data_IF_086801419533
#
_entry.id   IF_086801419533
#
_cell.length_a   1.000
_cell.length_b   1.000
_cell.length_c   1.000
_cell.angle_alpha   90.00
_cell.angle_beta   90.00
_cell.angle_gamma   90.00
#
_symmetry.space_group_name_H-M   'P 1'
#
loop_
_entity.id
_entity.type
_entity.pdbx_description
1 polymer ?
#
# COMPACT_ATOMS: atom_id res chain seq x y z
N UNK A 1 -26.81 18.07 -17.65
CA UNK A 1 -25.85 18.40 -16.96
C UNK A 1 -25.41 17.01 -16.43
N UNK A 2 -24.33 16.12 -16.98
CA UNK A 2 -23.85 14.64 -16.52
C UNK A 2 -21.87 14.04 -17.19
N UNK A 3 -21.63 14.93 -17.41
CA UNK A 3 -20.23 14.92 -18.26
C UNK A 3 -19.13 15.45 -17.10
N UNK A 4 -19.54 15.56 -15.86
CA UNK A 4 -18.15 16.29 -15.05
C UNK A 4 -17.24 15.01 -13.84
N UNK A 5 -18.64 14.25 -13.31
CA UNK A 5 -18.16 13.20 -12.55
C UNK A 5 -17.48 12.14 -13.01
N UNK A 6 -17.58 11.68 -14.13
CA UNK A 6 -17.25 10.32 -14.72
C UNK A 6 -15.42 10.73 -14.67
N UNK A 7 -15.14 11.69 -15.32
CA UNK A 7 -13.83 12.18 -15.71
C UNK A 7 -12.72 12.40 -14.14
N UNK A 8 -13.47 13.05 -12.89
CA UNK A 8 -12.93 12.89 -11.56
C UNK A 8 -12.20 11.36 -11.19
N UNK A 9 -13.42 10.24 -11.54
CA UNK A 9 -13.19 9.07 -10.86
C UNK A 9 -11.51 7.99 -11.35
N UNK A 10 -12.41 8.75 -12.96
CA UNK A 10 -11.33 8.02 -13.81
C UNK A 10 -9.69 8.50 -13.18
N UNK A 11 -9.51 9.29 -13.17
CA UNK A 11 -8.12 9.97 -12.65
C UNK A 11 -7.67 9.61 -11.57
N UNK A 12 -8.57 9.34 -10.29
CA UNK A 12 -8.58 8.74 -9.29
C UNK A 12 -7.89 7.44 -9.30
N UNK A 13 -8.75 6.77 -10.01
CA UNK A 13 -8.67 5.14 -10.12
C UNK A 13 -6.69 4.93 -10.68
N UNK A 14 -6.24 5.55 -11.68
CA UNK A 14 -5.41 5.89 -12.64
C UNK A 14 -4.53 6.05 -11.55
N UNK A 15 -3.84 7.14 -10.56
CA UNK A 15 -3.46 7.57 -9.67
C UNK A 15 -2.98 6.55 -8.67
N UNK A 16 -4.12 6.00 -8.04
CA UNK A 16 -3.96 4.34 -7.15
C UNK A 16 -3.19 3.74 -8.01
N UNK A 17 -3.52 3.28 -8.67
CA UNK A 17 -3.12 2.20 -9.65
C UNK A 17 -1.62 2.19 -10.23
N UNK A 18 -0.79 3.60 -10.45
CA UNK A 18 0.03 4.36 -10.85
C UNK A 18 1.24 4.01 -9.44
N UNK A 19 0.49 4.30 -8.16
CA UNK A 19 1.04 4.47 -6.96
C UNK A 19 1.74 2.64 -7.10
N UNK A 20 0.36 2.12 -6.76
CA UNK A 20 0.74 0.33 -6.51
C UNK A 20 1.61 -0.20 -7.57
N UNK A 21 1.85 0.09 -8.46
CA UNK A 21 2.94 -0.44 -9.55
C UNK A 21 4.15 0.64 -9.40
N UNK A 22 4.35 1.67 -9.00
CA UNK A 22 5.16 2.08 -8.60
C UNK A 22 6.21 1.55 -6.76
N UNK A 23 4.77 1.54 -6.18
CA UNK A 23 5.72 0.55 -4.97
C UNK A 23 6.07 -0.76 -5.00
N UNK A 24 5.45 -1.39 -6.21
CA UNK A 24 5.23 -2.86 -6.70
C UNK A 24 7.05 -3.33 -7.20
N UNK A 25 7.41 -2.04 -7.54
CA UNK A 25 8.73 -1.96 -8.37
C UNK A 25 10.05 -1.48 -7.56
N UNK A 26 9.48 -1.04 -6.18
CA UNK A 26 10.49 -0.25 -5.21
C UNK A 26 10.32 -1.74 -3.97
N UNK A 27 9.90 -2.46 -3.51
CA UNK A 27 9.78 -3.73 -3.46
C UNK A 27 10.72 -4.80 -4.01
N UNK A 28 10.84 -4.88 -4.94
CA UNK A 28 11.80 -5.87 -5.86
C UNK A 28 12.69 -5.42 -5.72
N UNK A 29 13.66 -3.94 -5.35
CA UNK A 29 14.93 -3.97 -4.64
C UNK A 29 15.25 -3.74 -3.47
N UNK A 30 14.49 -4.02 -2.58
CA UNK A 30 14.64 -4.26 -1.04
C UNK A 30 15.31 -5.74 -0.45
N UNK A 31 16.17 -5.33 0.34
CA UNK A 31 17.05 -7.35 0.48
C UNK A 31 15.60 -7.82 1.49
N UNK A 32 16.24 -8.99 1.58
CA UNK A 32 15.20 -9.89 2.21
C UNK A 32 15.01 -9.23 4.07
N UNK A 33 16.04 -8.62 4.43
CA UNK A 33 15.54 -8.49 6.29
C UNK A 33 14.73 -6.79 6.30
N UNK A 34 14.57 -6.25 4.84
CA UNK A 34 14.08 -4.75 4.64
C UNK A 34 12.89 -5.41 4.59
N UNK A 35 12.20 -6.27 3.94
CA UNK A 35 11.11 -6.81 3.03
C UNK A 35 10.46 -7.20 4.48
N UNK A 36 11.29 -8.28 5.52
CA UNK A 36 10.70 -8.45 6.63
C UNK A 36 10.00 -7.16 7.82
N UNK A 37 10.90 -6.17 7.88
CA UNK A 37 10.89 -5.18 8.35
C UNK A 37 9.40 -4.44 7.68
N UNK A 38 9.49 -4.22 6.40
CA UNK A 38 8.33 -3.47 5.85
C UNK A 38 6.70 -4.14 6.68
N UNK A 39 7.27 -5.81 5.89
CA UNK A 39 6.20 -6.82 6.72
C UNK A 39 5.45 -6.40 7.47
N UNK A 40 6.21 -6.52 8.92
CA UNK A 40 6.03 -5.81 10.25
C UNK A 40 5.32 -4.75 10.04
N UNK A 41 6.17 -3.91 9.68
CA UNK A 41 5.25 -2.16 9.61
C UNK A 41 3.95 -2.18 9.21
N UNK A 42 3.67 -2.52 8.03
CA UNK A 42 2.58 -2.83 7.18
C UNK A 42 1.19 -3.92 8.35
N UNK A 43 1.85 -4.84 8.80
CA UNK A 43 0.94 -5.78 10.33
C UNK A 43 0.31 -4.90 10.57
N UNK A 44 1.64 -3.70 11.43
CA UNK A 44 1.20 -3.25 12.47
C UNK A 44 0.40 -1.94 12.66
N UNK A 45 0.17 -1.45 11.11
CA UNK A 45 -0.04 -0.32 10.37
C UNK A 45 -1.81 -0.80 10.35
N UNK A 46 -2.13 -1.94 10.19
CA UNK A 46 -3.46 -2.71 10.03
C UNK A 46 -4.16 -3.44 11.61
N UNK A 47 -3.19 -3.44 12.82
CA UNK A 47 -3.53 -3.48 14.20
C UNK A 47 -4.46 -1.58 14.03
N UNK A 48 -3.46 -0.78 14.07
CA UNK A 48 -3.48 0.59 14.84
C UNK A 48 -3.87 1.45 13.82
N UNK A 49 -4.62 1.67 12.22
CA UNK A 49 -5.18 2.28 11.68
C UNK A 49 -6.49 1.79 11.52
N UNK A 50 -7.56 3.17 11.81
CA UNK A 50 -8.95 2.38 11.68
C UNK A 50 -9.27 3.02 10.21
N UNK A 51 -9.84 2.24 8.96
CA UNK A 51 -9.71 2.82 7.53
C UNK A 51 -11.67 3.80 8.07
N UNK A 52 -12.15 3.23 8.62
CA UNK A 52 -13.49 4.31 8.57
C UNK A 52 -13.28 5.22 9.71
N UNK A 53 -12.41 5.65 10.23
CA UNK A 53 -11.69 6.88 11.10
C UNK A 53 -10.47 7.45 10.39
N UNK A 54 -10.25 7.56 9.42
CA UNK A 54 -9.05 7.96 8.67
C UNK A 54 -8.01 9.67 9.58
N UNK A 55 -9.07 9.77 10.46
CA UNK A 55 -8.73 11.41 11.07
C UNK A 55 -7.93 11.16 12.68
N UNK A 56 -8.48 9.89 13.00
CA UNK A 56 -7.55 9.74 14.18
C UNK A 56 -6.48 8.55 13.90
N UNK A 57 -5.38 8.86 13.07
CA UNK A 57 -4.36 8.31 12.94
C UNK A 57 -3.26 8.70 13.54
N UNK A 58 -2.16 7.71 13.71
CA UNK A 58 -1.29 8.34 14.45
C UNK A 58 0.19 8.64 13.71
N UNK A 59 1.21 9.55 13.94
CA UNK A 59 2.17 9.87 13.17
C UNK A 59 2.96 8.48 12.58
N UNK A 60 3.41 6.85 13.20
CA UNK A 60 3.33 6.12 12.80
C UNK A 60 2.83 5.95 11.56
N UNK A 61 1.12 5.79 11.61
CA UNK A 61 0.73 5.69 10.61
C UNK A 61 0.55 6.20 9.31
N UNK A 62 0.59 7.77 9.84
CA UNK A 62 0.51 8.51 8.87
C UNK A 62 1.91 8.58 8.05
N UNK A 63 3.13 8.53 8.80
CA UNK A 63 4.61 8.23 8.12
C UNK A 63 4.45 7.27 6.68
N UNK A 64 3.86 6.15 7.50
CA UNK A 64 3.42 5.10 6.56
C UNK A 64 2.79 4.78 5.54
N UNK A 65 1.68 5.67 5.77
CA UNK A 65 0.62 5.69 4.60
C UNK A 65 1.31 6.95 3.37
N UNK A 66 2.09 7.19 4.06
CA UNK A 66 2.86 8.74 3.04
C UNK A 66 3.93 8.02 2.03
N UNK A 67 4.37 6.79 2.73
CA UNK A 67 5.40 6.30 1.96
C UNK A 67 5.03 5.30 1.02
N UNK A 68 4.11 4.61 1.01
CA UNK A 68 3.54 3.74 0.91
C UNK A 68 2.49 4.39 -0.10
N UNK A 69 2.40 5.56 -0.21
CA UNK A 69 1.50 6.59 -1.11
C UNK A 69 -0.02 6.34 -0.95
N UNK A 70 -0.54 6.08 0.19
CA UNK A 70 -2.04 5.42 0.37
C UNK A 70 -2.69 6.39 0.34
N UNK A 71 -2.34 7.82 0.53
CA UNK A 71 -3.01 8.93 0.87
C UNK A 71 -4.47 9.02 0.12
N UNK A 72 -3.87 8.73 -1.43
CA UNK A 72 -5.46 9.32 -2.50
C UNK A 72 -6.26 7.92 -2.05
N UNK A 73 -5.98 6.62 -1.17
CA UNK A 73 -7.24 5.49 -0.44
C UNK A 73 -7.73 6.07 0.31
N UNK A 74 -7.48 6.88 0.82
CA UNK A 74 -8.18 7.04 2.60
C UNK A 74 -9.57 7.69 2.56
N UNK A 75 -10.39 8.45 1.46
CA UNK A 75 -11.69 8.64 1.61
C UNK A 75 -12.26 7.46 1.00
N UNK A 76 -12.24 6.23 1.20
CA UNK A 76 -12.70 5.33 0.97
C UNK A 76 -12.15 4.23 1.68
N UNK A 77 -12.88 3.29 2.59
CA UNK A 77 -11.77 2.36 3.53
C UNK A 77 -11.72 1.09 2.66
N UNK A 78 -12.64 0.84 1.65
CA UNK A 78 -12.91 -0.48 1.01
C UNK A 78 -11.52 -0.35 0.05
N UNK A 79 -11.56 0.58 -0.53
CA UNK A 79 -10.05 0.89 -1.25
C UNK A 79 -8.78 1.00 -0.68
N UNK A 80 -8.87 1.91 0.53
CA UNK A 80 -7.71 1.53 1.40
C UNK A 80 -7.01 -0.11 1.51
N UNK A 81 -8.32 -0.79 2.54
CA UNK A 81 -8.11 -1.97 2.32
C UNK A 81 -7.44 -3.10 1.35
N UNK A 82 -8.05 -2.75 0.21
CA UNK A 82 -7.56 -3.66 -0.86
C UNK A 82 -6.22 -3.55 -1.59
N UNK A 83 -6.32 -1.98 -1.06
CA UNK A 83 -4.89 -1.37 -1.51
C UNK A 83 -3.65 -2.31 -0.66
N UNK A 84 -3.98 -1.97 0.58
CA UNK A 84 -3.02 -2.75 1.61
C UNK A 84 -3.02 -4.23 1.87
N UNK A 85 -3.98 -4.94 1.11
CA UNK A 85 -3.93 -6.08 0.72
C UNK A 85 -2.99 -6.69 -0.44
N UNK A 86 -2.66 -5.83 -1.36
CA UNK A 86 -2.25 -5.89 -2.96
C UNK A 86 -0.57 -6.07 -1.80
N UNK A 87 -0.58 -4.43 -1.44
CA UNK A 87 0.88 -4.42 -0.64
C UNK A 87 1.50 -5.77 0.23
N UNK A 88 0.59 -6.18 0.61
CA UNK A 88 1.03 -7.44 1.63
C UNK A 88 1.11 -8.72 1.07
N UNK A 89 0.22 -8.84 0.08
CA UNK A 89 0.50 -10.27 -0.84
C UNK A 89 1.69 -10.01 -1.75
N UNK A 90 2.12 -8.67 -2.06
CA UNK A 90 2.90 -8.50 -2.57
C UNK A 90 4.60 -8.44 -2.04
N UNK A 91 4.34 -7.83 -0.81
CA UNK A 91 5.73 -7.88 -0.15
C UNK A 91 6.19 -9.89 0.29
N UNK A 92 4.71 -10.37 0.46
CA UNK A 92 5.20 -11.86 0.70
C UNK A 92 5.48 -12.73 -0.22
N UNK A 93 5.34 -12.22 -1.56
CA UNK A 93 5.57 -13.02 -2.50
C UNK A 93 6.56 -12.60 -3.02
N UNK A 94 7.65 -11.39 -2.83
CA UNK A 94 8.87 -10.85 -2.69
C UNK A 94 10.03 -11.72 -1.63
N UNK A 95 9.40 -11.91 -0.61
CA UNK A 95 10.28 -12.63 0.50
C UNK A 95 9.89 -13.78 0.36
N UNK A 96 8.88 -14.78 -0.39
CA UNK A 96 9.41 -15.88 -0.93
C UNK A 96 10.38 -16.26 -2.45
N UNK A 97 10.72 -15.55 -2.76
CA UNK A 97 11.03 -15.36 -4.34
C UNK A 97 12.53 -14.95 -4.23
N UNK A 98 12.75 -14.31 -3.30
CA UNK A 98 14.51 -13.90 -2.37
C UNK A 98 14.64 -15.17 -2.04
N UNK A 99 14.13 -15.95 -0.60
CA UNK A 99 14.31 -17.15 -0.38
C UNK A 99 14.36 -18.30 -1.20
N UNK A 100 13.56 -18.14 -2.42
CA UNK A 100 14.05 -19.21 -3.67
C UNK A 100 15.30 -19.33 -4.39
N UNK A 101 15.93 -17.46 -4.31
CA UNK A 101 17.33 -17.19 -4.56
C UNK A 101 18.62 -17.94 -4.04
N UNK A 102 18.24 -17.66 -3.16
CA UNK A 102 19.60 -17.73 -1.59
C UNK A 102 19.94 -19.35 -1.32
N UNK A 103 18.51 -20.16 -2.31
CA UNK A 103 18.94 -21.84 -2.26
C UNK A 103 19.35 -21.97 -3.44
N UNK A 104 19.94 -21.55 -4.49
CA UNK A 104 19.96 -21.77 -5.74
C UNK A 104 21.84 -21.10 -5.77
#
# INVERSE_FOLDING_TARGET
MENQHTSVVTEREHKITAQIIFFKNEIQKLSHQELIKLKADVEKLCLEFDPYSPSDRSDFSQHLIDDLGLENCLDNPFTFTNAILQILDDIENQIETNLKKEKH
#
